data_IF_546903055636
#
_entry.id   IF_546903055636
#
_cell.length_a   1.000
_cell.length_b   1.000
_cell.length_c   1.000
_cell.angle_alpha   90.00
_cell.angle_beta   90.00
_cell.angle_gamma   90.00
#
_symmetry.space_group_name_H-M   'P 1'
#
loop_
_entity.id
_entity.type
_entity.pdbx_description
1 polymer ?
#
# COMPACT_ATOMS: atom_id res chain seq x y z
N UNK A 1 -9.28 5.07 -35.67
CA UNK A 1 -8.06 4.32 -35.58
C UNK A 1 -6.73 4.59 -36.08
N UNK A 2 -6.72 5.44 -37.42
CA UNK A 2 -6.04 5.73 -37.77
C UNK A 2 -5.43 7.24 -37.15
N UNK A 3 -6.56 8.00 -36.60
CA UNK A 3 -6.19 9.32 -35.83
C UNK A 3 -5.09 9.06 -34.33
N UNK A 4 -6.44 8.35 -33.72
CA UNK A 4 -5.30 7.55 -32.46
C UNK A 4 -4.36 7.40 -32.74
N UNK A 5 -3.56 6.32 -33.46
CA UNK A 5 -2.56 6.21 -33.79
C UNK A 5 -1.19 7.13 -34.04
N UNK A 6 -1.99 8.02 -34.36
CA UNK A 6 -0.98 9.35 -34.99
C UNK A 6 -0.32 10.30 -33.61
N UNK A 7 -1.31 10.41 -32.59
CA UNK A 7 -1.06 10.57 -31.28
C UNK A 7 -0.08 10.16 -30.67
N UNK A 8 -0.21 8.59 -30.75
CA UNK A 8 1.04 7.56 -30.14
C UNK A 8 2.15 7.72 -30.74
N UNK A 9 2.32 8.26 -32.05
CA UNK A 9 3.14 7.88 -33.17
C UNK A 9 3.86 9.31 -32.13
N UNK A 10 3.63 10.18 -32.26
CA UNK A 10 4.02 11.79 -32.13
C UNK A 10 4.67 11.53 -30.36
N UNK A 11 4.10 11.05 -29.46
CA UNK A 11 4.45 10.84 -28.51
C UNK A 11 5.93 10.25 -28.15
N UNK A 12 5.53 9.11 -29.20
CA UNK A 12 7.45 8.32 -29.32
C UNK A 12 8.45 8.96 -29.80
N UNK A 13 8.37 10.05 -30.14
CA UNK A 13 9.43 11.01 -30.18
C UNK A 13 10.67 10.67 -31.57
N UNK A 14 10.60 9.48 -31.89
CA UNK A 14 11.90 8.50 -32.73
C UNK A 14 11.45 7.95 -33.74
N UNK A 15 12.44 7.86 -34.68
CA UNK A 15 12.01 6.74 -35.90
C UNK A 15 11.44 6.03 -36.09
N UNK A 16 10.62 5.51 -36.10
CA UNK A 16 9.51 4.27 -36.73
C UNK A 16 9.37 4.39 -37.77
N UNK A 17 9.06 3.19 -38.18
CA UNK A 17 8.74 2.47 -39.82
C UNK A 17 6.94 1.98 -39.74
N UNK A 18 6.66 2.18 -40.68
CA UNK A 18 5.19 1.55 -40.60
C UNK A 18 5.42 0.69 -42.38
N UNK A 19 5.45 -0.56 -41.90
CA UNK A 19 4.98 -1.96 -42.73
C UNK A 19 4.09 -2.61 -42.64
N UNK A 20 3.24 -2.79 -43.50
CA UNK A 20 1.42 -3.46 -43.07
C UNK A 20 0.94 -3.25 -42.28
N UNK A 21 0.83 -1.49 -41.78
CA UNK A 21 -0.14 -1.11 -41.01
C UNK A 21 0.59 -1.50 -39.21
N UNK A 22 1.60 -1.80 -39.80
CA UNK A 22 2.12 -2.31 -38.15
C UNK A 22 3.44 -1.04 -37.84
N UNK A 23 3.66 -0.79 -36.36
CA UNK A 23 4.44 -0.14 -36.16
C UNK A 23 6.54 -0.91 -35.68
N UNK A 24 7.21 -0.57 -36.46
CA UNK A 24 8.33 -1.27 -36.50
C UNK A 24 9.49 -0.11 -36.01
N UNK A 25 10.77 -0.75 -35.44
CA UNK A 25 11.93 0.06 -34.77
C UNK A 25 12.96 0.19 -36.54
N UNK A 26 13.31 1.43 -36.46
CA UNK A 26 13.76 1.56 -37.94
C UNK A 26 15.08 0.48 -38.33
N UNK A 27 15.22 -0.39 -37.42
CA UNK A 27 16.32 -1.72 -37.93
C UNK A 27 15.62 -2.89 -38.22
N UNK A 28 13.92 -2.61 -37.63
CA UNK A 28 12.54 -3.80 -37.80
C UNK A 28 12.87 -4.72 -37.06
N UNK A 29 14.10 -4.73 -35.53
CA UNK A 29 14.02 -5.91 -34.85
C UNK A 29 12.87 -5.54 -33.74
N UNK A 30 11.75 -4.64 -33.56
CA UNK A 30 11.20 -4.87 -32.48
C UNK A 30 9.57 -3.99 -33.20
N UNK A 31 8.80 -5.00 -33.02
CA UNK A 31 7.78 -4.10 -33.28
C UNK A 31 6.30 -3.62 -32.31
N UNK A 32 5.84 -3.33 -32.36
CA UNK A 32 5.19 -2.31 -31.34
C UNK A 32 3.96 -2.30 -31.59
N UNK A 33 2.57 -2.53 -30.76
CA UNK A 33 1.67 -2.65 -30.43
C UNK A 33 1.21 -1.98 -29.36
N UNK A 34 0.29 -0.69 -29.77
CA UNK A 34 -0.72 -0.19 -28.97
C UNK A 34 -2.06 -0.73 -28.36
N UNK A 35 -1.86 -1.27 -27.14
CA UNK A 35 -3.16 -1.74 -26.10
C UNK A 35 -4.21 -0.30 -25.53
N UNK A 36 -5.24 -0.05 -25.97
CA UNK A 36 -5.87 0.51 -25.48
C UNK A 36 -7.19 -0.24 -24.31
N UNK A 37 -6.97 -0.22 -23.29
CA UNK A 37 -8.16 -1.03 -22.09
C UNK A 37 -9.08 0.25 -22.03
N UNK A 38 -10.64 -0.30 -21.95
CA UNK A 38 -11.31 0.07 -21.46
C UNK A 38 -11.92 0.22 -19.77
N UNK A 39 -11.10 0.69 -19.53
CA UNK A 39 -10.60 0.71 -17.70
C UNK A 39 -10.05 2.23 -17.15
N UNK A 40 -10.11 3.03 -16.32
CA UNK A 40 -9.25 3.83 -15.96
C UNK A 40 -7.68 3.21 -15.87
N UNK A 41 -6.55 3.96 -15.92
CA UNK A 41 -5.61 3.64 -15.73
C UNK A 41 -4.85 3.32 -14.48
N UNK A 42 -5.81 4.04 -13.32
CA UNK A 42 -5.65 3.55 -11.75
C UNK A 42 -6.49 2.86 -10.73
N UNK A 43 -6.92 2.02 -12.34
CA UNK A 43 -8.11 1.19 -11.68
C UNK A 43 -7.26 -0.30 -11.29
N UNK A 44 -6.63 -0.65 -10.48
CA UNK A 44 -6.03 -1.54 -9.79
C UNK A 44 -6.55 -2.52 -10.03
N UNK A 45 -7.92 -2.98 -9.70
CA UNK A 45 -8.47 -4.37 -10.25
C UNK A 45 -8.59 -4.73 -11.14
N UNK A 46 -9.36 -3.87 -12.16
CA UNK A 46 -8.60 -4.41 -13.71
C UNK A 46 -7.36 -4.59 -14.42
N UNK A 47 -6.83 -3.52 -13.53
CA UNK A 47 -5.29 -3.35 -14.10
C UNK A 47 -4.99 -5.05 -13.48
N UNK A 48 -4.93 -5.10 -12.85
CA UNK A 48 -4.39 -6.62 -12.34
C UNK A 48 -4.87 -7.85 -12.68
N UNK A 49 -6.22 -8.20 -13.07
CA UNK A 49 -6.47 -8.53 -14.35
C UNK A 49 -6.04 -8.96 -15.53
N UNK A 50 -5.60 -7.63 -16.17
CA UNK A 50 -4.87 -7.36 -17.32
C UNK A 50 -3.65 -8.17 -17.10
N UNK A 51 -2.76 -7.53 -16.51
CA UNK A 51 -1.34 -7.90 -16.13
C UNK A 51 -1.20 -9.67 -16.40
N UNK A 52 -2.24 -9.97 -15.15
CA UNK A 52 -2.34 -11.67 -15.28
C UNK A 52 -2.41 -12.28 -16.32
N UNK A 53 -3.20 -11.81 -16.91
CA UNK A 53 -3.79 -12.14 -18.51
C UNK A 53 -3.16 -12.30 -19.46
N UNK A 54 -1.96 -10.78 -19.37
CA UNK A 54 -1.06 -10.90 -20.54
C UNK A 54 0.53 -11.30 -20.03
N UNK A 55 0.66 -12.00 -18.78
CA UNK A 55 1.74 -12.73 -18.47
C UNK A 55 1.41 -13.99 -18.49
N UNK A 56 0.43 -14.37 -18.39
CA UNK A 56 0.21 -15.70 -18.63
C UNK A 56 0.13 -16.18 -20.10
N UNK A 57 -0.30 -15.48 -21.03
CA UNK A 57 -0.43 -15.42 -22.52
C UNK A 57 1.22 -15.24 -23.02
N UNK A 58 1.85 -14.70 -22.29
CA UNK A 58 3.45 -14.08 -23.24
C UNK A 58 4.05 -15.45 -22.72
N UNK A 59 3.64 -16.22 -21.42
CA UNK A 59 4.73 -16.84 -21.02
C UNK A 59 4.64 -18.42 -21.97
N UNK A 60 3.29 -18.43 -22.49
CA UNK A 60 2.85 -19.46 -23.14
C UNK A 60 3.48 -19.34 -24.93
N UNK A 61 3.46 -18.19 -25.16
CA UNK A 61 4.12 -17.64 -26.17
C UNK A 61 5.55 -17.58 -26.50
N UNK A 62 6.14 -17.45 -25.59
CA UNK A 62 7.63 -17.15 -25.63
C UNK A 62 8.02 -18.59 -25.76
N UNK A 63 7.35 -19.79 -24.66
CA UNK A 63 7.59 -21.01 -24.55
C UNK A 63 7.64 -21.31 -25.73
N UNK A 64 6.93 -21.10 -26.77
CA UNK A 64 6.83 -21.81 -27.98
C UNK A 64 7.81 -21.16 -29.41
N UNK A 65 8.08 -20.14 -28.87
CA UNK A 65 8.72 -19.31 -29.99
C UNK A 65 10.22 -18.07 -28.77
N UNK A 66 10.99 -19.46 -29.09
CA UNK A 66 12.36 -18.94 -27.94
C UNK A 66 12.92 -17.58 -28.39
N UNK A 67 12.76 -17.52 -29.40
CA UNK A 67 13.79 -15.98 -30.28
C UNK A 67 12.57 -14.96 -30.21
N UNK A 68 11.31 -14.96 -29.54
CA UNK A 68 10.96 -13.55 -29.10
C UNK A 68 10.91 -13.08 -27.99
N UNK A 69 11.50 -12.31 -27.52
CA UNK A 69 10.84 -11.16 -26.51
C UNK A 69 9.47 -10.30 -26.60
N UNK A 70 8.73 -10.57 -25.33
CA UNK A 70 7.43 -9.57 -25.55
C UNK A 70 7.61 -8.97 -23.91
N UNK A 71 7.67 -7.66 -24.62
CA UNK A 71 7.42 -6.55 -23.49
C UNK A 71 6.52 -5.68 -23.44
N UNK A 72 5.81 -5.41 -22.23
CA UNK A 72 4.67 -4.71 -22.34
C UNK A 72 4.78 -3.86 -21.20
N UNK A 73 4.33 -2.48 -21.53
CA UNK A 73 4.36 -1.06 -20.38
C UNK A 73 3.07 -0.25 -21.04
N UNK A 74 2.87 0.47 -19.99
CA UNK A 74 1.93 1.64 -19.89
C UNK A 74 1.41 1.83 -18.43
N UNK A 75 0.34 2.93 -18.28
CA UNK A 75 0.06 3.56 -17.26
C UNK A 75 -0.52 2.53 -16.03
N UNK A 76 -1.24 1.80 -16.65
CA UNK A 76 -2.40 0.78 -16.11
C UNK A 76 -0.66 -0.43 -15.55
N UNK A 77 -0.25 -0.85 -16.34
CA UNK A 77 0.66 -1.86 -15.32
C UNK A 77 1.48 -1.31 -15.01
N UNK A 78 2.11 0.03 -15.18
CA UNK A 78 3.25 0.32 -13.52
C UNK A 78 2.01 0.76 -12.36
N UNK A 79 0.55 0.87 -12.64
CA UNK A 79 0.19 0.90 -11.78
C UNK A 79 -0.12 -0.37 -10.80
N UNK A 80 -0.19 -1.05 -11.25
CA UNK A 80 -0.80 -2.62 -10.74
C UNK A 80 1.47 -3.10 -9.98
N UNK A 81 2.30 -3.22 -10.74
CA UNK A 81 3.20 -2.92 -10.13
C UNK A 81 3.30 -2.28 -8.92
N UNK A 82 3.77 -0.88 -9.34
CA UNK A 82 3.72 -0.17 -7.94
C UNK A 82 2.76 -0.91 -6.61
N UNK A 83 1.80 -0.91 -7.09
CA UNK A 83 0.88 -1.85 -5.83
C UNK A 83 1.22 -3.00 -5.32
N UNK A 84 1.63 -4.02 -6.26
CA UNK A 84 2.35 -5.11 -5.70
C UNK A 84 3.23 -4.68 -5.03
N UNK A 85 4.53 -3.57 -5.44
CA UNK A 85 5.36 -3.58 -5.00
C UNK A 85 5.09 -2.70 -2.98
N UNK A 86 4.01 -1.41 -3.51
CA UNK A 86 3.65 -0.86 -2.06
C UNK A 86 3.06 -2.03 -1.09
N UNK A 87 2.50 -3.25 -1.32
CA UNK A 87 1.73 -4.41 -0.88
C UNK A 87 2.69 -5.04 -0.39
N UNK A 88 4.09 -5.51 -0.83
CA UNK A 88 5.39 -6.36 -0.25
C UNK A 88 6.25 -5.69 1.07
N UNK A 89 6.36 -4.50 0.19
CA UNK A 89 7.17 -2.91 1.14
C UNK A 89 6.48 -2.86 2.69
N UNK A 90 4.65 -2.59 3.02
CA UNK A 90 3.99 -2.51 3.74
C UNK A 90 4.25 -4.03 4.89
N UNK A 91 4.30 -5.29 3.76
CA UNK A 91 3.78 -6.37 5.01
C UNK A 91 5.57 -6.64 5.08
N UNK A 92 6.37 -6.28 4.43
CA UNK A 92 7.67 -6.49 5.05
C UNK A 92 8.25 -5.78 6.17
N UNK A 93 8.07 -4.08 5.90
CA UNK A 93 8.64 -3.20 6.71
C UNK A 93 7.21 -3.22 7.99
N UNK A 94 6.20 -3.88 7.99
CA UNK A 94 4.93 -3.50 9.12
C UNK A 94 5.32 -4.61 9.80
N UNK A 95 6.04 -5.85 9.39
CA UNK A 95 6.49 -7.17 10.11
C UNK A 95 7.59 -7.03 10.97
N UNK A 96 8.59 -6.46 10.27
CA UNK A 96 10.44 -6.29 11.14
C UNK A 96 10.04 -5.01 11.84
N UNK A 97 9.15 -4.01 11.52
CA UNK A 97 8.65 -2.74 12.24
C UNK A 97 8.24 -3.33 14.05
N UNK A 98 7.24 -3.99 13.85
CA UNK A 98 6.37 -4.71 14.82
C UNK A 98 7.45 -5.71 15.95
N UNK A 99 8.15 -7.08 15.00
CA UNK A 99 8.79 -7.82 15.70
C UNK A 99 10.17 -6.76 16.41
N UNK A 100 10.77 -5.84 16.08
CA UNK A 100 11.60 -4.69 16.42
C UNK A 100 11.12 -4.51 17.86
N UNK A 101 10.07 -3.57 17.91
CA UNK A 101 9.37 -3.22 18.90
C UNK A 101 9.03 -4.02 19.80
N UNK A 102 8.95 -4.72 19.76
CA UNK A 102 8.08 -5.80 20.37
C UNK A 102 9.82 -6.82 21.15
N UNK A 103 10.67 -6.83 20.67
CA UNK A 103 11.91 -7.69 20.66
C UNK A 103 12.33 -6.27 22.19
N UNK A 104 12.14 -4.96 21.59
CA UNK A 104 12.69 -3.74 22.63
C UNK A 104 11.92 -3.58 23.92
N UNK A 105 10.53 -4.08 23.58
CA UNK A 105 9.45 -4.08 24.84
C UNK A 105 10.09 -5.61 25.72
N UNK A 106 10.34 -6.33 25.09
CA UNK A 106 10.40 -7.64 25.73
C UNK A 106 11.53 -7.76 26.81
N UNK A 107 12.27 -6.80 26.08
CA UNK A 107 14.42 -6.89 26.51
C UNK A 107 14.26 -5.76 27.46
N UNK A 108 12.86 -4.48 27.51
CA UNK A 108 13.41 -3.48 28.84
C UNK A 108 12.46 -4.19 29.69
N UNK A 109 11.29 -5.09 29.64
CA UNK A 109 10.12 -5.64 30.83
C UNK A 109 10.49 -7.03 30.84
N UNK A 110 11.06 -7.61 30.31
CA UNK A 110 11.56 -8.87 30.44
C UNK A 110 9.97 -10.02 30.87
N UNK A 111 8.92 -9.65 30.68
CA UNK A 111 7.66 -10.10 30.53
C UNK A 111 6.44 -10.59 30.02
N UNK A 112 6.61 -11.74 30.05
CA UNK A 112 5.54 -11.93 28.45
C UNK A 112 3.44 -11.51 28.93
N UNK A 113 3.64 -11.38 30.53
CA UNK A 113 2.71 -10.66 30.26
C UNK A 113 2.48 -9.02 29.80
N UNK A 114 3.23 -8.08 30.34
CA UNK A 114 3.17 -7.19 29.44
C UNK A 114 3.65 -7.19 28.10
N UNK A 115 3.97 -7.58 27.52
CA UNK A 115 4.37 -7.82 26.12
C UNK A 115 2.31 -8.29 24.99
N UNK A 116 1.35 -8.72 26.37
CA UNK A 116 0.23 -8.97 26.17
C UNK A 116 -0.29 -8.18 26.15
N UNK A 117 -0.19 -7.06 27.54
CA UNK A 117 -1.32 -6.14 27.85
C UNK A 117 -0.84 -4.52 26.74
N UNK A 118 0.36 -4.46 26.45
CA UNK A 118 0.72 -3.73 25.14
C UNK A 118 -0.25 -4.05 23.57
N UNK A 119 -0.11 -5.32 23.52
CA UNK A 119 -0.57 -5.66 22.12
C UNK A 119 -2.19 -5.59 22.16
N UNK A 120 -2.76 -6.27 22.65
CA UNK A 120 -4.25 -6.74 22.99
C UNK A 120 -4.81 -5.13 22.81
N UNK A 121 -5.34 -4.10 23.50
CA UNK A 121 -5.14 -2.87 23.09
C UNK A 121 -5.37 -2.39 21.43
N UNK A 122 -4.10 -2.70 20.98
CA UNK A 122 -3.47 -2.15 19.85
C UNK A 122 -4.35 -3.23 18.53
N UNK A 123 -4.13 -4.39 18.38
CA UNK A 123 -4.58 -5.38 17.97
C UNK A 123 -6.24 -4.96 17.96
N UNK A 124 -6.99 -5.16 19.00
CA UNK A 124 -8.32 -4.99 19.29
C UNK A 124 -8.94 -3.41 18.11
N UNK A 125 -8.29 -2.29 18.51
CA UNK A 125 -8.39 -1.32 17.73
C UNK A 125 -8.12 -1.46 16.27
N UNK A 126 -7.01 -2.30 15.93
CA UNK A 126 -7.08 -2.50 14.58
C UNK A 126 -7.56 -3.10 13.65
N UNK A 127 -8.29 -4.16 14.67
CA UNK A 127 -9.52 -4.52 13.83
C UNK A 127 -10.43 -3.99 13.99
N UNK A 128 -11.07 -3.44 14.93
CA UNK A 128 -12.18 -3.00 14.86
C UNK A 128 -12.35 -1.84 13.67
N UNK A 129 -11.12 -0.64 13.69
CA UNK A 129 -10.69 0.31 12.35
C UNK A 129 -11.26 -0.46 11.26
N UNK A 130 -10.72 -1.59 10.74
CA UNK A 130 -10.79 -2.64 9.40
C UNK A 130 -11.57 -2.97 9.27
N UNK A 131 -12.73 -3.41 10.63
CA UNK A 131 -14.03 -3.84 10.46
C UNK A 131 -15.28 -2.35 10.08
N UNK A 132 -14.93 -0.97 10.56
CA UNK A 132 -15.26 0.36 10.41
C UNK A 132 -15.57 0.18 9.01
N UNK A 133 -14.12 0.43 8.74
CA UNK A 133 -13.65 1.04 6.83
C UNK A 133 -14.75 0.11 5.98
N UNK A 134 -14.55 -1.42 6.23
CA UNK A 134 -14.98 -2.30 5.67
C UNK A 134 -16.81 -2.54 5.67
N UNK A 135 -17.33 -2.05 7.01
CA UNK A 135 -18.65 -1.77 6.80
C UNK A 135 -19.31 -0.48 6.05
N UNK A 136 -18.23 0.88 6.11
CA UNK A 136 -18.73 1.88 5.41
C UNK A 136 -18.55 1.63 3.88
N UNK A 137 -17.01 1.49 3.71
CA UNK A 137 -16.65 1.89 1.95
C UNK A 137 -16.33 0.73 1.58
N UNK A 138 -16.58 -0.97 1.56
CA UNK A 138 -16.35 -2.17 1.12
C UNK A 138 -15.25 -2.48 0.86
N UNK A 139 -13.95 -1.38 0.75
CA UNK A 139 -12.91 -1.10 0.31
C UNK A 139 -11.47 -0.64 0.87
N UNK A 140 -10.40 -0.61 0.42
CA UNK A 140 -9.48 -0.14 1.63
C UNK A 140 -8.48 0.43 0.09
N UNK A 141 -7.92 1.34 0.38
CA UNK A 141 -6.95 2.17 -0.64
C UNK A 141 -5.34 1.55 0.30
N UNK A 142 -4.57 0.87 -0.49
CA UNK A 142 -3.45 0.88 -0.04
C UNK A 142 -2.29 1.83 0.71
N UNK A 143 -2.64 3.22 0.20
CA UNK A 143 -2.39 4.55 0.94
C UNK A 143 -2.98 4.24 1.95
N UNK A 144 -4.54 4.42 2.52
CA UNK A 144 -5.04 4.38 4.00
C UNK A 144 -4.49 3.18 4.82
N UNK A 145 -4.11 1.98 4.48
CA UNK A 145 -3.09 1.20 4.68
C UNK A 145 -1.87 1.82 5.48
N UNK A 146 -1.38 2.30 4.90
CA UNK A 146 0.09 3.18 5.17
C UNK A 146 -0.11 3.87 6.35
N UNK A 147 -0.78 4.69 6.20
CA UNK A 147 -1.79 6.11 6.97
C UNK A 147 -1.74 5.08 8.18
N UNK A 148 -2.65 3.93 8.40
CA UNK A 148 -3.54 2.92 9.24
C UNK A 148 -1.69 2.42 10.13
N UNK A 149 -0.61 2.02 9.21
CA UNK A 149 -0.07 1.56 10.04
C UNK A 149 1.14 2.94 11.25
N UNK A 150 1.14 4.10 10.55
CA UNK A 150 1.45 4.95 11.49
C UNK A 150 0.60 5.20 12.68
N UNK A 151 -1.00 5.10 12.60
CA UNK A 151 -1.77 5.86 13.43
C UNK A 151 -1.67 4.28 14.42
N UNK A 152 -1.24 3.23 13.95
CA UNK A 152 -1.05 1.91 15.22
C UNK A 152 0.39 2.21 15.88
N UNK A 153 1.35 2.80 15.07
CA UNK A 153 2.46 3.43 16.03
C UNK A 153 2.32 4.38 17.16
N UNK A 154 1.41 5.20 16.97
CA UNK A 154 0.71 6.40 17.95
C UNK A 154 0.61 5.75 18.89
N UNK A 155 -0.81 4.75 18.38
CA UNK A 155 -1.36 4.25 19.97
C UNK A 155 -0.27 2.93 20.55
N UNK A 156 0.58 2.32 19.70
CA UNK A 156 1.91 1.80 20.41
C UNK A 156 2.28 2.74 21.53
N UNK A 157 2.71 3.99 21.19
CA UNK A 157 3.42 4.74 22.07
C UNK A 157 2.52 5.10 22.88
N UNK A 158 0.99 5.78 23.04
CA UNK A 158 -0.01 5.17 24.40
C UNK A 158 0.26 4.60 25.29
N UNK A 159 -0.08 3.11 24.17
CA UNK A 159 -0.27 2.06 25.66
C UNK A 159 1.16 2.21 26.28
N UNK A 160 2.19 2.41 25.84
CA UNK A 160 3.76 2.28 26.40
C UNK A 160 3.77 3.16 27.12
N UNK A 161 3.55 4.34 27.50
CA UNK A 161 3.49 5.35 28.56
C UNK A 161 2.11 5.01 29.43
N UNK A 162 1.44 4.24 28.84
CA UNK A 162 0.32 3.77 30.40
C UNK A 162 1.18 3.02 31.07
N UNK A 163 1.77 1.86 29.98
CA UNK A 163 2.22 0.76 30.84
C UNK A 163 4.02 1.39 32.12
N UNK A 164 4.11 2.05 30.93
CA UNK A 164 5.40 1.96 32.08
C UNK A 164 5.06 2.97 33.63
N UNK A 165 3.79 3.77 33.27
CA UNK A 165 3.38 4.61 34.67
C UNK A 165 2.65 3.46 35.72
N UNK A 166 1.85 2.61 35.15
CA UNK A 166 1.77 1.53 36.21
C UNK A 166 3.08 1.19 36.72
N UNK A 167 3.71 0.77 35.96
CA UNK A 167 5.12 -0.03 36.43
C UNK A 167 5.69 0.61 38.00
N UNK A 168 5.31 2.21 37.45
CA UNK A 168 6.14 2.82 38.80
C UNK A 168 5.11 3.35 40.51
N UNK A 169 3.71 3.54 39.67
CA UNK A 169 2.58 3.82 40.27
C UNK A 169 2.10 2.45 41.11
N UNK A 170 2.41 1.80 40.48
CA UNK A 170 1.60 0.31 40.54
C UNK A 170 -0.14 0.14 40.82
N UNK A 171 -0.47 1.56 41.01
CA UNK A 171 -2.23 1.86 41.88
C UNK A 171 -2.89 1.88 40.06
N UNK A 172 -3.91 1.62 39.73
CA UNK A 172 -4.18 1.44 38.42
C UNK A 172 -5.15 2.78 38.88
N UNK A 173 -5.64 3.07 39.45
CA UNK A 173 -6.85 4.04 39.53
C UNK A 173 -5.78 4.95 39.58
N UNK A 174 -4.95 5.45 40.32
CA UNK A 174 -4.26 6.68 39.97
C UNK A 174 -3.65 6.79 38.50
N UNK A 175 -3.04 5.30 38.21
CA UNK A 175 -2.54 5.72 36.49
C UNK A 175 -3.70 5.89 35.57
N UNK A 176 -5.22 5.58 35.83
CA UNK A 176 -6.18 6.25 34.78
C UNK A 176 -6.08 7.53 35.47
N UNK A 177 -6.28 8.33 36.25
CA UNK A 177 -6.37 9.37 36.39
C UNK A 177 -5.16 10.40 35.82
N UNK A 178 -4.34 10.24 36.02
CA UNK A 178 -2.96 10.79 35.40
C UNK A 178 -2.44 10.54 33.63
N UNK A 179 -2.87 9.92 33.60
CA UNK A 179 -2.81 9.14 32.41
C UNK A 179 -4.15 9.72 31.09
N UNK A 180 -5.55 9.43 31.60
CA UNK A 180 -6.22 10.07 30.80
C UNK A 180 -6.29 11.11 30.34
N UNK A 181 -6.12 11.99 31.00
CA UNK A 181 -5.75 13.48 30.52
C UNK A 181 -5.09 13.52 29.49
N UNK A 182 -3.58 13.37 29.12
CA UNK A 182 -2.32 12.93 27.94
C UNK A 182 -3.14 12.33 27.39
N UNK A 183 -3.75 11.35 27.26
CA UNK A 183 -4.00 10.03 25.97
C UNK A 183 -5.12 10.48 25.25
N UNK A 184 -6.08 11.18 25.88
CA UNK A 184 -7.21 11.98 25.65
C UNK A 184 -6.79 13.22 24.78
N UNK A 185 -6.28 13.84 24.99
CA UNK A 185 -5.52 15.14 24.16
C UNK A 185 -4.67 15.03 23.11
N UNK A 186 -3.65 13.78 23.30
CA UNK A 186 -3.08 13.69 22.06
C UNK A 186 -3.95 12.45 21.09
N UNK A 187 -4.82 11.87 21.23
CA UNK A 187 -6.14 10.99 20.71
C UNK A 187 -6.80 12.54 19.88
N UNK A 188 -7.32 13.17 20.67
CA UNK A 188 -8.06 14.41 19.88
C UNK A 188 -7.27 15.16 18.92
N UNK A 189 -5.93 15.56 19.08
CA UNK A 189 -4.96 15.80 18.04
C UNK A 189 -4.67 15.14 16.65
N UNK A 190 -4.82 13.94 17.48
CA UNK A 190 -4.38 13.15 16.14
C UNK A 190 -6.03 12.94 15.22
N UNK A 191 -7.24 12.97 15.95
CA UNK A 191 -8.08 13.09 14.84
C UNK A 191 -8.41 14.30 14.53
N UNK A 192 -8.11 15.82 15.18
CA UNK A 192 -8.27 16.39 14.42
C UNK A 192 -7.10 16.92 13.33
N UNK A 193 -6.15 16.35 13.34
CA UNK A 193 -5.21 16.51 12.57
C UNK A 193 -5.55 15.57 10.94
N UNK A 194 -6.23 14.04 11.34
CA UNK A 194 -6.53 13.71 10.05
C UNK A 194 -7.94 14.12 9.72
N UNK A 195 -9.15 14.43 11.00
CA UNK A 195 -10.29 15.44 10.56
C UNK A 195 -9.89 16.71 9.26
N UNK A 196 -8.47 17.68 9.22
CA UNK A 196 -8.01 18.83 8.54
C UNK A 196 -8.13 18.12 7.23
N UNK A 197 -7.44 16.60 6.91
CA UNK A 197 -7.31 16.27 5.85
C UNK A 197 -8.08 16.37 4.70
N UNK A 198 -9.49 15.88 5.29
CA UNK A 198 -10.91 16.32 4.64
C UNK A 198 -11.50 17.24 4.43
N UNK A 199 -10.61 18.16 4.63
CA UNK A 199 -11.06 19.77 3.69
C UNK A 199 -10.49 20.49 2.97
N UNK A 200 -8.87 19.09 2.73
CA UNK A 200 -7.82 19.70 1.37
C UNK A 200 -8.64 19.31 0.21
N UNK A 201 -8.54 19.85 -1.01
CA UNK A 201 -8.85 19.71 -2.41
C UNK A 201 -7.97 18.91 -2.60
N UNK A 202 -7.39 17.47 -3.19
CA UNK A 202 -6.71 17.08 -4.00
C UNK A 202 -6.93 16.83 -5.46
#
# INVERSE_FOLDING_TARGET
FMEQNKDAAKMMGGSYKIVDNHFFTPDSTVAIAFLSPNFKAFDSQSGTYLVEMLESEIEKFEANNPDIEILFHGAPIQSVFNSRQIKKDLASTLTFSLALVCLIIWFCFRNKSTLIMLLAPVVYGAFFALAAIYLIKGSMSLMALGIGAIVLGVALSYCLHVLTHYKYVSDPEQVIREQAKPVILGTLTTIGAFAGLLFTKS
#
